data_IF_798823520875
#
_entry.id   IF_798823520875
#
_cell.length_a   1.000
_cell.length_b   1.000
_cell.length_c   1.000
_cell.angle_alpha   90.00
_cell.angle_beta   90.00
_cell.angle_gamma   90.00
#
_symmetry.space_group_name_H-M   'P 1'
#
loop_
_entity.id
_entity.type
_entity.pdbx_description
1 polymer ?
#
# COMPACT_ATOMS: atom_id res chain seq x y z
N UNK A 1 4.25 7.73 -1.40
CA UNK A 1 2.43 8.31 -0.62
C UNK A 1 2.07 9.39 -0.46
N UNK A 2 1.03 10.26 -0.36
CA UNK A 2 0.73 11.61 0.23
C UNK A 2 -0.51 11.60 1.05
N UNK A 3 -0.99 12.29 2.04
CA UNK A 3 -2.26 12.66 2.72
C UNK A 3 -2.33 14.11 2.40
N UNK A 4 -3.29 14.46 1.83
CA UNK A 4 -4.15 15.95 1.94
C UNK A 4 -5.25 15.95 2.85
N UNK A 5 -5.51 16.96 3.46
CA UNK A 5 -6.43 17.61 4.15
C UNK A 5 -6.97 18.34 3.60
N UNK A 6 -8.34 18.59 3.75
CA UNK A 6 -9.26 19.27 3.43
C UNK A 6 -10.68 19.61 4.37
N UNK A 7 -11.62 20.08 3.83
CA UNK A 7 -13.03 20.22 4.57
C UNK A 7 -13.80 18.72 4.27
N UNK A 8 -14.79 18.69 5.18
CA UNK A 8 -15.71 17.52 4.88
C UNK A 8 -17.01 17.67 4.06
N UNK A 9 -16.82 18.87 3.46
CA UNK A 9 -17.61 19.32 2.41
C UNK A 9 -17.25 18.93 1.63
N UNK A 10 -16.05 19.26 0.80
CA UNK A 10 -15.39 19.66 -0.31
C UNK A 10 -14.62 18.16 -0.60
N UNK A 11 -14.54 17.64 0.07
CA UNK A 11 -13.62 16.38 -0.33
C UNK A 11 -13.82 15.86 -1.68
N UNK A 12 -14.63 15.76 -1.91
CA UNK A 12 -15.42 14.93 -2.93
C UNK A 12 -15.18 16.07 -4.58
N UNK A 13 -15.51 17.19 -4.15
CA UNK A 13 -14.55 17.92 -5.45
C UNK A 13 -13.10 17.95 -5.56
N UNK A 14 -12.44 17.51 -4.61
CA UNK A 14 -11.13 17.87 -4.19
C UNK A 14 -10.68 16.75 -5.15
N UNK A 15 -11.32 15.66 -5.02
CA UNK A 15 -11.24 14.05 -5.30
C UNK A 15 -11.11 13.92 -7.04
N UNK A 16 -12.87 14.75 -7.46
CA UNK A 16 -12.59 14.47 -8.59
C UNK A 16 -11.75 15.66 -9.45
N UNK A 17 -10.96 16.43 -9.22
CA UNK A 17 -10.32 17.55 -9.23
C UNK A 17 -8.48 16.64 -9.63
N UNK A 18 -8.68 16.26 -8.59
CA UNK A 18 -7.30 15.10 -8.81
C UNK A 18 -7.14 13.92 -9.52
N UNK A 19 -8.49 13.35 -9.95
CA UNK A 19 -8.45 12.47 -10.84
C UNK A 19 -8.31 13.23 -12.12
N UNK A 20 -8.82 14.54 -12.42
CA UNK A 20 -8.47 15.36 -13.83
C UNK A 20 -7.16 15.46 -14.34
N UNK A 21 -6.13 15.61 -12.87
CA UNK A 21 -5.15 15.82 -13.32
C UNK A 21 -4.17 14.61 -13.93
N UNK A 22 -4.37 14.89 -15.07
CA UNK A 22 -3.23 13.98 -16.55
C UNK A 22 -1.67 13.95 -16.50
N UNK A 23 -1.44 15.11 -16.09
CA UNK A 23 -0.04 15.77 -16.28
C UNK A 23 0.49 16.86 -15.59
N UNK A 24 1.97 16.62 -14.45
CA UNK A 24 2.48 17.51 -13.91
C UNK A 24 3.75 17.88 -14.44
N UNK A 25 4.09 19.65 -15.41
CA UNK A 25 4.91 19.71 -16.10
C UNK A 25 4.91 19.04 -17.55
N UNK A 26 6.13 18.27 -17.56
CA UNK A 26 6.55 17.45 -18.57
C UNK A 26 5.76 15.58 -18.54
N UNK A 27 5.04 15.28 -16.83
CA UNK A 27 5.35 13.81 -16.57
C UNK A 27 3.68 13.80 -16.28
N UNK A 28 3.85 12.59 -17.17
CA UNK A 28 1.92 12.01 -17.15
C UNK A 28 2.07 11.43 -15.46
N UNK A 29 0.67 11.65 -14.99
CA UNK A 29 0.64 10.83 -13.88
C UNK A 29 -0.74 10.64 -13.87
N UNK A 30 -1.22 9.78 -12.75
CA UNK A 30 -2.40 9.10 -12.25
C UNK A 30 -2.98 9.20 -10.61
N UNK A 31 -3.59 9.76 -10.40
CA UNK A 31 -3.88 9.97 -8.89
C UNK A 31 -4.64 8.90 -8.41
N UNK A 32 -4.61 8.48 -7.50
CA UNK A 32 -5.56 7.34 -6.89
C UNK A 32 -5.64 7.38 -5.44
N UNK A 33 -6.54 7.57 -4.82
CA UNK A 33 -7.42 7.66 -3.90
C UNK A 33 -7.49 6.34 -2.70
N UNK A 34 -6.71 6.18 -1.86
CA UNK A 34 -6.46 4.56 -0.94
C UNK A 34 -7.03 4.77 0.16
N UNK A 35 -7.52 5.54 1.12
CA UNK A 35 -8.06 5.68 2.19
C UNK A 35 -8.51 7.54 2.40
N UNK A 36 -9.61 7.78 2.77
CA UNK A 36 -9.99 8.91 3.26
C UNK A 36 -10.93 8.56 4.69
N UNK A 37 -10.42 9.37 5.65
CA UNK A 37 -10.34 9.16 6.94
C UNK A 37 -10.96 10.78 7.75
N UNK A 38 -11.00 11.14 8.53
CA UNK A 38 -11.54 12.33 9.45
C UNK A 38 -10.35 12.19 10.23
N UNK A 39 -9.00 11.05 10.32
CA UNK A 39 -8.25 11.38 11.68
C UNK A 39 -6.83 11.06 10.56
N UNK A 40 -5.87 11.68 10.89
CA UNK A 40 -4.24 11.33 10.28
C UNK A 40 -4.28 10.10 10.45
N UNK A 41 -4.19 9.75 12.28
CA UNK A 41 -3.26 8.44 12.47
C UNK A 41 -4.39 7.33 11.89
N UNK A 42 -5.05 7.29 11.33
CA UNK A 42 -6.41 6.47 10.68
C UNK A 42 -5.64 6.33 9.18
N UNK A 43 -5.10 7.06 8.86
CA UNK A 43 -5.03 7.36 7.23
C UNK A 43 -3.69 6.40 7.09
N UNK A 44 -2.50 6.72 8.25
CA UNK A 44 -1.05 6.99 8.52
C UNK A 44 -1.53 4.91 8.26
N UNK A 45 -2.11 4.51 9.25
CA UNK A 45 -2.79 3.03 9.24
C UNK A 45 -3.01 2.46 7.96
N UNK A 46 -3.77 3.27 7.12
CA UNK A 46 -4.26 2.31 5.84
C UNK A 46 -2.97 3.02 4.75
N UNK A 47 -2.46 3.32 4.57
CA UNK A 47 -0.85 3.55 3.87
C UNK A 47 0.05 2.65 4.26
N UNK A 48 0.87 2.71 5.64
CA UNK A 48 1.45 1.70 6.08
C UNK A 48 1.08 -0.25 5.67
N UNK A 49 -0.49 -0.38 5.36
CA UNK A 49 -1.00 -1.56 5.01
C UNK A 49 -0.98 -1.57 3.43
N UNK A 50 -0.96 -0.41 3.00
CA UNK A 50 -1.30 -0.65 1.60
C UNK A 50 0.58 -0.72 0.91
N UNK A 51 1.30 -0.21 1.60
CA UNK A 51 2.56 -0.32 1.51
C UNK A 51 3.08 -1.41 1.41
N UNK A 52 2.66 -2.70 2.44
CA UNK A 52 2.55 -3.71 2.78
C UNK A 52 1.96 -4.89 2.27
N UNK A 53 1.47 -4.57 1.87
CA UNK A 53 0.59 -5.04 0.27
C UNK A 53 1.23 -5.04 -0.74
N UNK A 54 1.55 -3.97 -0.76
CA UNK A 54 2.18 -4.11 -2.62
C UNK A 54 3.60 -4.23 -2.67
N UNK A 55 4.35 -4.46 -1.41
CA UNK A 55 5.67 -5.59 -0.95
C UNK A 55 5.33 -6.19 -1.75
N UNK A 56 4.08 -7.17 -0.82
CA UNK A 56 3.84 -8.87 -0.78
C UNK A 56 3.44 -9.27 -2.19
N UNK A 57 2.80 -8.00 -3.19
CA UNK A 57 2.46 -8.20 -4.06
C UNK A 57 3.84 -8.56 -5.29
N UNK A 58 4.81 -7.50 -4.68
CA UNK A 58 5.82 -7.18 -5.81
C UNK A 58 6.75 -8.88 -5.70
N UNK A 59 6.73 -9.05 -4.36
CA UNK A 59 7.81 -10.21 -3.73
C UNK A 59 6.80 -11.20 -4.68
N UNK A 60 5.73 -11.39 -4.64
CA UNK A 60 4.75 -13.18 -5.12
C UNK A 60 4.96 -13.01 -6.49
N UNK A 61 4.92 -11.49 -7.36
CA UNK A 61 5.27 -11.32 -8.71
C UNK A 61 6.45 -12.07 -9.45
N UNK A 62 7.30 -11.97 -8.43
CA UNK A 62 8.58 -12.02 -8.68
C UNK A 62 9.24 -13.43 -8.85
N UNK A 63 8.04 -14.15 -7.68
CA UNK A 63 8.36 -15.53 -7.26
C UNK A 63 7.90 -16.28 -8.31
N UNK A 64 7.06 -15.90 -9.58
CA UNK A 64 6.48 -16.28 -10.60
C UNK A 64 7.88 -16.70 -11.48
N UNK A 65 8.11 -18.07 -11.99
CA UNK A 65 9.26 -18.71 -12.86
C UNK A 65 10.29 -18.15 -13.69
N UNK A 66 11.06 -17.20 -13.82
CA UNK A 66 11.54 -16.36 -14.85
C UNK A 66 12.44 -15.35 -14.28
N UNK A 67 12.71 -15.20 -13.07
CA UNK A 67 13.73 -14.46 -12.67
C UNK A 67 14.42 -14.05 -11.51
N UNK A 68 15.91 -15.08 -11.71
CA UNK A 68 17.04 -15.40 -10.58
C UNK A 68 17.10 -13.73 -9.91
N UNK A 69 16.86 -13.65 -8.61
CA UNK A 69 17.45 -12.74 -7.80
C UNK A 69 17.54 -13.39 -6.18
N UNK A 70 18.54 -13.34 -6.06
CA UNK A 70 19.05 -14.00 -4.57
C UNK A 70 18.74 -12.79 -3.61
N UNK A 71 17.54 -13.61 -3.08
CA UNK A 71 16.78 -12.68 -1.91
C UNK A 71 17.41 -13.17 -0.78
N UNK A 72 18.66 -12.22 0.29
CA UNK A 72 19.08 -13.25 1.40
C UNK A 72 17.95 -13.88 2.18
N UNK A 73 18.64 -14.76 2.96
CA UNK A 73 17.87 -16.26 3.41
C UNK A 73 16.93 -15.87 5.25
N UNK A 74 17.19 -14.35 5.61
CA UNK A 74 15.98 -13.81 6.48
C UNK A 74 14.68 -13.88 6.31
N UNK A 75 14.59 -14.06 5.54
CA UNK A 75 12.46 -14.09 5.07
C UNK A 75 12.13 -15.21 5.40
N UNK A 76 12.68 -16.48 4.88
CA UNK A 76 12.26 -17.67 5.32
C UNK A 76 11.78 -18.25 6.86
N UNK A 77 12.67 -17.71 7.60
CA UNK A 77 13.11 -17.52 8.98
C UNK A 77 11.65 -17.42 9.35
N UNK A 78 11.33 -15.95 9.40
CA UNK A 78 9.74 -14.84 9.69
C UNK A 78 8.60 -15.67 9.53
N UNK A 79 8.53 -16.31 8.09
CA UNK A 79 7.40 -16.84 7.82
C UNK A 79 6.70 -17.96 8.47
N UNK A 80 7.66 -18.76 8.75
CA UNK A 80 7.77 -20.16 9.71
C UNK A 80 7.44 -19.82 11.16
N UNK A 81 7.71 -18.56 11.93
CA UNK A 81 7.77 -18.44 13.49
C UNK A 81 6.23 -17.79 13.17
N UNK A 82 5.32 -17.20 11.65
CA UNK A 82 3.89 -16.24 12.15
C UNK A 82 3.41 -17.43 11.78
N UNK A 83 3.93 -18.12 11.08
CA UNK A 83 2.97 -19.69 10.93
C UNK A 83 2.45 -20.43 12.00
N UNK A 84 3.39 -20.44 12.83
CA UNK A 84 3.25 -21.19 14.04
C UNK A 84 2.73 -20.78 15.47
N UNK A 85 2.55 -19.36 15.15
CA UNK A 85 2.05 -18.55 16.18
C UNK A 85 0.25 -18.45 15.79
N UNK A 86 0.22 -18.09 14.26
CA UNK A 86 -1.77 -17.91 14.04
C UNK A 86 -2.23 -19.61 14.05
N UNK A 87 -1.46 -20.38 14.40
CA UNK A 87 -2.23 -21.66 14.89
C UNK A 87 -2.30 -22.13 16.18
N UNK A 88 -1.34 -20.93 16.85
CA UNK A 88 -1.37 -21.28 18.29
C UNK A 88 -2.89 -20.65 19.20
N UNK A 89 -3.52 -19.87 18.09
CA UNK A 89 -4.42 -18.87 18.75
C UNK A 89 -6.07 -19.45 18.55
N UNK A 90 -6.33 -20.72 17.63
CA UNK A 90 -7.33 -21.21 17.04
C UNK A 90 -7.66 -22.58 18.50
N UNK A 91 -8.45 -22.67 19.47
CA UNK A 91 -8.54 -24.18 19.72
C UNK A 91 -9.37 -24.61 19.32
#
# INVERSE_FOLDING_TARGET
MGIVRVSRDNYRMLWASMTMISQIKTYFCRFTVIHVSGSINKCQKAAIQNDKRLILNLCRAELKPGAEYTVGVKEKKFLMDSESSIKALDP
#
